data_IF_018945556998
#
_entry.id   IF_018945556998
#
_cell.length_a   1.000
_cell.length_b   1.000
_cell.length_c   1.000
_cell.angle_alpha   90.00
_cell.angle_beta   90.00
_cell.angle_gamma   90.00
#
_symmetry.space_group_name_H-M   'P 1'
#
loop_
_entity.id
_entity.type
_entity.pdbx_description
1 polymer ?
#
# COMPACT_ATOMS: atom_id res chain seq x y z
N UNK A 1 -0.94 -43.56 -85.76
CA UNK A 1 -0.04 -42.81 -84.97
C UNK A 1 -0.09 -41.87 -84.13
N UNK A 2 0.11 -43.02 -82.61
CA UNK A 2 -0.65 -42.39 -81.06
C UNK A 2 0.29 -40.56 -80.65
N UNK A 3 -0.45 -39.84 -80.23
CA UNK A 3 0.20 -39.06 -79.33
C UNK A 3 -0.38 -38.62 -78.02
N UNK A 4 0.32 -38.81 -76.97
CA UNK A 4 0.12 -38.70 -75.38
C UNK A 4 0.91 -37.32 -75.17
N UNK A 5 -0.01 -36.38 -74.87
CA UNK A 5 0.10 -35.37 -73.84
C UNK A 5 0.27 -35.59 -72.39
N UNK A 6 1.10 -35.14 -71.74
CA UNK A 6 1.39 -35.37 -69.93
C UNK A 6 0.47 -34.65 -69.07
N UNK A 7 0.14 -35.01 -68.48
CA UNK A 7 -0.51 -34.82 -67.02
C UNK A 7 -0.06 -34.04 -66.07
N UNK A 8 0.04 -32.15 -66.04
CA UNK A 8 0.85 -31.30 -64.90
C UNK A 8 -0.15 -32.08 -63.47
N UNK A 9 1.58 -32.69 -62.92
CA UNK A 9 1.00 -32.94 -61.66
C UNK A 9 0.70 -31.67 -60.30
N UNK A 10 -0.92 -32.25 -59.60
CA UNK A 10 -1.42 -31.66 -58.50
C UNK A 10 -0.53 -31.19 -57.49
N UNK A 11 0.50 -31.75 -57.46
CA UNK A 11 1.29 -31.99 -56.04
C UNK A 11 1.39 -30.48 -54.67
N UNK A 12 1.97 -30.03 -55.30
CA UNK A 12 2.43 -28.71 -54.94
C UNK A 12 0.97 -27.61 -53.92
N UNK A 13 0.38 -27.49 -54.32
CA UNK A 13 -0.57 -26.64 -53.65
C UNK A 13 -1.01 -27.23 -52.63
N UNK A 14 -1.11 -28.26 -51.94
CA UNK A 14 -1.59 -29.31 -50.77
C UNK A 14 -0.07 -28.77 -49.85
N UNK A 15 0.84 -29.06 -50.10
CA UNK A 15 2.05 -28.36 -49.18
C UNK A 15 2.13 -27.13 -48.70
N UNK A 16 1.78 -26.41 -49.86
CA UNK A 16 1.84 -24.77 -49.74
C UNK A 16 0.64 -24.18 -48.38
N UNK A 17 -0.51 -24.88 -48.70
CA UNK A 17 -2.05 -24.62 -47.77
C UNK A 17 -1.60 -25.27 -46.39
N UNK A 18 -1.03 -26.46 -46.02
CA UNK A 18 -0.81 -26.84 -45.46
C UNK A 18 0.63 -26.35 -44.11
N UNK A 19 1.32 -25.78 -45.29
CA UNK A 19 2.40 -24.90 -44.35
C UNK A 19 2.00 -23.70 -43.78
N UNK A 20 0.84 -22.86 -44.47
CA UNK A 20 0.08 -21.62 -44.47
C UNK A 20 -0.46 -21.94 -42.66
N UNK A 21 -1.49 -22.63 -42.95
CA UNK A 21 -2.44 -23.54 -41.94
C UNK A 21 -1.27 -23.89 -40.59
N UNK A 22 -0.36 -24.54 -40.59
CA UNK A 22 0.72 -24.57 -39.13
C UNK A 22 1.14 -23.18 -38.89
N UNK A 23 2.02 -22.16 -39.28
CA UNK A 23 2.24 -20.64 -38.95
C UNK A 23 1.17 -19.88 -38.75
N UNK A 24 -0.44 -20.41 -39.32
CA UNK A 24 -1.07 -19.44 -38.69
C UNK A 24 -1.77 -19.71 -37.29
N UNK A 25 -1.61 -21.53 -37.18
CA UNK A 25 -1.65 -21.56 -36.02
C UNK A 25 -0.97 -21.05 -34.76
N UNK A 26 0.38 -21.15 -35.03
CA UNK A 26 1.74 -21.12 -33.94
C UNK A 26 1.30 -19.34 -34.24
N UNK A 27 0.91 -18.43 -34.73
CA UNK A 27 0.51 -17.09 -33.97
C UNK A 27 -0.76 -17.12 -33.11
N UNK A 28 -1.14 -18.00 -32.71
CA UNK A 28 -2.52 -18.06 -31.81
C UNK A 28 -2.08 -18.50 -30.05
N UNK A 29 -0.70 -18.40 -29.95
CA UNK A 29 -0.19 -18.64 -28.44
C UNK A 29 0.83 -17.26 -28.15
N UNK A 30 -0.48 -16.15 -28.37
CA UNK A 30 0.08 -14.59 -28.23
C UNK A 30 -1.27 -14.30 -26.93
N UNK A 31 -1.53 -14.78 -26.47
CA UNK A 31 -2.48 -14.69 -25.03
C UNK A 31 -1.74 -14.15 -24.10
N UNK A 32 -0.87 -13.23 -24.25
CA UNK A 32 -0.09 -12.76 -22.95
C UNK A 32 -0.94 -12.31 -21.88
N UNK A 33 -1.04 -13.24 -20.89
CA UNK A 33 -1.24 -13.33 -19.54
C UNK A 33 -0.62 -11.96 -19.36
N UNK A 34 -1.02 -11.08 -19.09
CA UNK A 34 -0.28 -9.81 -18.04
C UNK A 34 -0.51 -10.85 -16.72
N UNK A 35 0.93 -11.17 -16.39
CA UNK A 35 0.57 -11.13 -14.84
C UNK A 35 0.59 -9.61 -14.61
N UNK A 36 -0.33 -9.90 -13.68
CA UNK A 36 -1.32 -8.49 -12.64
C UNK A 36 -0.13 -8.92 -11.39
N UNK A 37 1.41 -8.38 -11.53
CA UNK A 37 1.89 -8.27 -10.32
C UNK A 37 0.83 -7.53 -9.03
N UNK A 38 0.21 -8.18 -8.15
CA UNK A 38 -0.57 -7.63 -6.94
C UNK A 38 1.33 -7.59 -6.48
N UNK A 39 1.22 -6.13 -6.31
CA UNK A 39 2.70 -5.75 -5.63
C UNK A 39 1.89 -5.69 -3.98
N UNK A 40 2.20 -6.46 -3.54
CA UNK A 40 1.93 -6.51 -2.43
C UNK A 40 2.81 -5.54 -1.75
N UNK A 41 2.25 -4.44 -0.75
CA UNK A 41 3.17 -3.34 -0.08
C UNK A 41 2.87 -3.71 1.55
N UNK A 42 4.13 -3.25 1.85
CA UNK A 42 4.52 -3.34 3.32
C UNK A 42 5.16 -2.29 4.30
N UNK A 43 4.56 -1.97 5.55
CA UNK A 43 5.34 -1.11 6.63
C UNK A 43 6.45 -2.11 7.01
N UNK A 44 7.23 -1.57 7.57
CA UNK A 44 8.09 -1.88 8.50
C UNK A 44 8.60 -1.15 10.07
N UNK A 45 7.87 -1.24 10.61
CA UNK A 45 8.07 -0.35 12.04
C UNK A 45 8.49 -1.09 12.76
N UNK A 46 9.26 -0.63 13.88
CA UNK A 46 10.10 -1.28 14.95
C UNK A 46 10.14 -2.74 15.18
N UNK A 47 10.76 -3.51 14.10
CA UNK A 47 11.18 -4.60 13.32
C UNK A 47 9.83 -5.29 13.39
N UNK A 48 8.82 -4.91 13.33
CA UNK A 48 7.37 -5.49 12.55
C UNK A 48 7.30 -5.04 11.23
N UNK A 49 7.39 -6.26 10.35
CA UNK A 49 6.26 -6.03 9.06
C UNK A 49 5.31 -6.22 8.67
N UNK A 50 3.90 -5.21 8.96
CA UNK A 50 2.89 -4.92 8.21
C UNK A 50 2.59 -5.26 6.54
N UNK A 51 1.65 -6.26 6.68
CA UNK A 51 1.33 -6.16 5.30
C UNK A 51 -0.16 -5.59 5.11
N UNK A 52 0.51 -4.78 4.12
CA UNK A 52 -0.75 -3.19 3.96
C UNK A 52 -1.36 -3.47 2.49
N UNK A 53 -1.29 -4.54 1.88
CA UNK A 53 -1.95 -4.80 0.22
C UNK A 53 -3.32 -4.73 0.44
N UNK A 54 -4.25 -4.20 -0.35
CA UNK A 54 -5.78 -3.97 0.08
C UNK A 54 -5.58 -3.11 1.08
N UNK A 55 -5.47 -2.60 1.90
CA UNK A 55 -6.00 -2.02 2.79
C UNK A 55 -7.25 -0.91 1.91
N UNK A 56 -8.42 -0.69 2.13
CA UNK A 56 -9.67 -0.01 2.15
C UNK A 56 -9.75 0.86 3.04
N UNK A 57 -9.44 0.88 4.07
CA UNK A 57 -9.93 2.38 5.41
C UNK A 57 -7.89 2.20 5.58
N UNK A 58 -7.73 3.30 5.60
CA UNK A 58 -6.67 4.28 6.18
C UNK A 58 -7.21 5.33 7.39
N UNK A 59 -6.64 5.55 8.19
CA UNK A 59 -6.88 6.50 9.58
C UNK A 59 -5.79 6.34 10.51
N UNK A 60 -5.78 7.52 11.37
CA UNK A 60 -4.78 7.76 12.53
C UNK A 60 -5.79 8.11 13.77
N UNK A 61 -5.05 8.43 14.53
CA UNK A 61 -5.83 9.33 15.99
C UNK A 61 -4.69 9.84 16.61
N UNK A 62 -4.33 10.53 17.28
CA UNK A 62 -3.49 10.97 18.41
C UNK A 62 -4.61 11.61 19.37
N UNK A 63 -4.49 10.81 20.66
CA UNK A 63 -4.98 10.89 22.01
C UNK A 63 -4.42 11.15 23.43
N UNK A 64 -4.72 11.60 23.83
CA UNK A 64 -4.67 11.65 25.27
C UNK A 64 -5.58 10.62 26.19
N UNK A 65 -4.25 9.57 26.78
CA UNK A 65 -4.93 8.17 27.31
C UNK A 65 -5.16 9.11 28.85
N UNK A 66 -6.35 8.39 29.50
CA UNK A 66 -6.56 8.52 31.11
C UNK A 66 -6.89 7.15 31.36
N UNK A 67 -7.10 6.35 32.89
CA UNK A 67 -7.58 5.32 33.46
C UNK A 67 -9.28 5.95 33.40
N UNK A 68 -9.61 4.47 33.01
CA UNK A 68 -10.90 4.02 32.79
C UNK A 68 -11.70 4.06 31.73
N UNK A 69 -10.92 4.51 30.53
CA UNK A 69 -11.53 4.42 29.07
C UNK A 69 -11.95 5.49 28.82
N UNK A 70 -11.13 6.77 29.65
CA UNK A 70 -11.89 8.11 29.34
C UNK A 70 -10.49 8.38 28.13
N UNK A 71 -10.52 8.92 27.30
CA UNK A 71 -9.69 9.01 25.99
C UNK A 71 -10.06 10.31 25.31
N UNK A 72 -9.12 11.50 25.37
CA UNK A 72 -9.24 13.02 24.84
C UNK A 72 -8.86 13.18 23.34
N UNK A 73 -9.38 13.28 21.93
CA UNK A 73 -8.86 13.39 21.30
C UNK A 73 -8.01 14.86 20.91
N UNK A 74 -6.73 14.58 20.21
CA UNK A 74 -5.68 15.45 20.35
C UNK A 74 -5.79 16.13 18.63
N UNK A 75 -6.44 15.54 18.42
CA UNK A 75 -6.44 16.08 16.84
C UNK A 75 -6.53 17.43 16.47
N UNK A 76 -5.35 18.00 15.86
CA UNK A 76 -5.87 19.59 15.86
C UNK A 76 -5.87 20.60 17.33
N UNK A 77 -6.05 20.10 18.02
CA UNK A 77 -5.42 20.69 19.43
C UNK A 77 -5.15 22.06 19.87
N UNK A 78 -5.55 22.68 20.13
CA UNK A 78 -5.34 24.50 20.77
C UNK A 78 -4.14 24.21 21.54
N UNK A 79 -2.90 24.78 21.59
CA UNK A 79 -2.03 25.02 22.47
C UNK A 79 -2.28 25.27 23.32
N UNK A 80 -3.52 26.65 23.92
CA UNK A 80 -4.28 26.81 25.10
C UNK A 80 -5.02 25.59 25.73
N UNK A 81 -5.41 24.27 24.99
CA UNK A 81 -6.35 23.34 25.23
C UNK A 81 -5.60 22.47 25.78
N UNK A 82 -4.33 22.03 25.02
CA UNK A 82 -3.38 21.36 25.49
C UNK A 82 -2.58 21.59 26.56
N UNK A 83 -2.38 22.88 26.83
CA UNK A 83 -1.82 23.37 28.66
C UNK A 83 -2.58 23.36 29.52
N UNK A 84 -4.74 23.57 29.35
CA UNK A 84 -5.08 23.48 30.27
C UNK A 84 -5.41 21.45 30.54
N UNK A 85 -5.61 20.87 29.62
CA UNK A 85 -5.39 19.50 29.89
C UNK A 85 -3.95 19.01 30.40
N UNK A 86 -3.00 19.56 30.70
CA UNK A 86 -1.52 19.47 31.32
C UNK A 86 -2.01 19.81 33.26
N UNK A 87 -2.51 21.29 33.37
CA UNK A 87 -2.86 21.67 34.49
C UNK A 87 -4.02 20.73 34.73
N UNK A 88 -4.80 20.30 34.17
CA UNK A 88 -5.86 19.56 35.31
C UNK A 88 -5.09 18.22 35.61
N UNK A 89 -3.90 17.71 34.93
CA UNK A 89 -3.89 15.94 34.95
C UNK A 89 -2.28 16.12 35.84
N UNK A 90 -1.70 17.24 36.60
CA UNK A 90 -0.54 17.18 37.57
C UNK A 90 0.40 17.23 36.86
N UNK A 91 0.34 18.35 35.15
CA UNK A 91 1.77 18.76 34.41
C UNK A 91 1.78 17.80 33.71
N UNK A 92 1.39 16.44 33.10
CA UNK A 92 2.11 15.60 32.47
C UNK A 92 0.80 14.69 31.89
N UNK A 93 0.36 14.12 30.50
CA UNK A 93 -0.54 13.82 29.98
C UNK A 93 0.72 12.24 29.30
N UNK A 94 -0.08 11.10 29.58
CA UNK A 94 0.20 10.32 28.57
C UNK A 94 -0.35 10.20 27.30
N UNK A 95 0.20 10.75 25.70
CA UNK A 95 -0.23 10.64 24.16
C UNK A 95 -0.06 9.26 24.25
N UNK A 96 -0.78 8.82 23.06
CA UNK A 96 -0.94 8.03 22.04
C UNK A 96 -1.10 7.98 20.64
N UNK A 97 -0.05 8.12 19.41
CA UNK A 97 -0.06 8.04 17.97
C UNK A 97 -0.57 6.81 17.71
N UNK A 98 -1.33 6.17 16.90
CA UNK A 98 -1.46 5.51 16.03
C UNK A 98 -2.02 5.69 14.89
N UNK A 99 -1.74 4.81 14.04
CA UNK A 99 -2.45 4.56 12.52
C UNK A 99 -3.06 3.43 12.13
N UNK A 100 -4.52 3.26 12.11
CA UNK A 100 -4.90 2.25 11.76
C UNK A 100 -5.10 2.04 10.20
N UNK A 101 -5.76 0.80 10.29
CA UNK A 101 -5.07 -0.23 8.69
C UNK A 101 -6.45 -1.70 8.77
N UNK A 102 -7.15 -0.61 8.11
CA UNK A 102 -9.06 -1.48 8.41
C UNK A 102 -9.22 -1.67 9.82
N UNK A 103 -8.95 -2.96 10.57
CA UNK A 103 -9.43 -3.57 11.65
C UNK A 103 -8.23 -3.55 12.67
N UNK A 104 -6.72 -3.58 11.69
CA UNK A 104 -5.52 -3.26 12.49
C UNK A 104 -4.95 -2.06 12.98
N UNK A 105 -4.73 -1.77 14.42
CA UNK A 105 -4.32 -0.57 15.09
C UNK A 105 -2.44 -0.73 15.52
N UNK A 106 -1.79 -0.30 14.72
CA UNK A 106 -0.18 0.16 14.82
C UNK A 106 0.02 1.62 15.84
N UNK A 107 0.24 0.76 16.64
CA UNK A 107 1.19 2.29 18.07
C UNK A 107 2.27 2.84 17.16
N UNK A 108 2.21 3.69 16.87
CA UNK A 108 3.38 4.58 16.19
C UNK A 108 4.27 4.98 17.65
N UNK A 109 3.73 5.65 18.32
CA UNK A 109 4.76 6.47 19.48
C UNK A 109 3.45 6.32 20.76
N UNK A 110 4.13 6.32 21.42
CA UNK A 110 3.11 6.75 23.17
C UNK A 110 4.26 6.83 24.14
N UNK A 111 3.94 7.85 24.86
CA UNK A 111 5.12 8.76 25.74
C UNK A 111 4.15 9.27 26.21
N UNK A 112 4.66 9.85 27.92
CA UNK A 112 4.29 11.15 29.08
C UNK A 112 4.93 12.17 28.06
N UNK A 113 4.19 13.32 28.21
CA UNK A 113 4.03 14.74 27.54
C UNK A 113 3.92 15.60 28.93
N UNK A 114 4.92 16.52 29.31
CA UNK A 114 4.64 17.39 30.14
C UNK A 114 4.78 19.23 29.45
N UNK A 115 4.78 19.00 27.98
CA UNK A 115 4.73 20.68 27.44
C UNK A 115 4.09 20.36 26.29
N UNK A 116 3.73 21.47 25.82
CA UNK A 116 3.14 21.93 24.34
C UNK A 116 4.23 21.38 23.35
N UNK A 117 5.82 22.07 23.21
CA UNK A 117 6.64 21.87 22.40
C UNK A 117 7.02 20.19 22.54
N UNK A 118 7.11 19.45 24.01
CA UNK A 118 7.39 17.73 23.28
C UNK A 118 5.82 17.64 22.67
N UNK A 119 4.39 17.81 22.96
CA UNK A 119 3.34 17.43 21.63
C UNK A 119 3.76 17.63 20.80
N UNK A 120 4.11 19.17 20.28
CA UNK A 120 4.28 19.20 18.87
C UNK A 120 5.69 18.47 18.31
N UNK A 121 6.32 18.41 19.17
CA UNK A 121 7.51 17.67 18.49
C UNK A 121 7.00 16.21 18.26
N UNK A 122 6.59 15.43 19.11
CA UNK A 122 6.15 14.45 18.45
C UNK A 122 4.91 14.44 17.65
N UNK A 123 3.87 15.50 17.37
CA UNK A 123 3.14 15.22 16.48
C UNK A 123 3.75 15.78 14.97
N UNK A 124 4.53 16.68 14.93
CA UNK A 124 5.32 16.63 13.90
C UNK A 124 5.86 15.25 13.06
N UNK A 125 6.51 14.52 13.81
CA UNK A 125 6.88 13.40 13.32
C UNK A 125 5.96 12.06 12.94
N UNK A 126 4.59 12.53 13.90
CA UNK A 126 3.81 11.81 13.41
C UNK A 126 3.08 12.09 11.99
N UNK A 127 2.98 13.11 11.67
CA UNK A 127 2.28 14.42 10.92
C UNK A 127 3.65 13.61 9.09
N UNK A 128 5.13 13.79 9.49
CA UNK A 128 5.68 13.27 8.29
C UNK A 128 5.91 12.06 8.06
N UNK A 129 5.45 11.13 9.34
CA UNK A 129 5.10 9.39 8.98
C UNK A 129 4.00 9.04 8.21
N UNK A 130 2.79 10.22 8.91
CA UNK A 130 1.69 9.75 7.75
C UNK A 130 1.10 10.65 6.37
N UNK A 131 2.23 11.55 6.26
CA UNK A 131 2.39 12.00 4.64
C UNK A 131 3.43 10.91 3.97
N UNK A 132 4.21 10.36 4.91
CA UNK A 132 5.24 9.17 4.08
C UNK A 132 4.21 7.95 3.65
N UNK A 133 3.06 7.89 5.11
CA UNK A 133 2.42 6.50 5.07
C UNK A 133 1.50 6.75 3.52
N UNK A 134 0.94 7.78 3.84
CA UNK A 134 -0.14 7.99 2.69
C UNK A 134 0.56 8.40 1.09
N UNK A 135 1.78 8.57 0.87
CA UNK A 135 2.46 8.80 -0.18
C UNK A 135 2.79 6.83 -0.63
N UNK A 136 3.70 6.36 0.18
CA UNK A 136 3.39 5.16 -0.08
C UNK A 136 2.57 4.06 -0.68
N UNK A 137 1.28 4.11 0.28
CA UNK A 137 -0.38 4.01 -0.10
C UNK A 137 -0.76 4.53 -1.57
N UNK A 138 -0.11 5.29 -2.23
CA UNK A 138 -0.73 6.27 -3.39
C UNK A 138 0.17 5.71 -4.28
N UNK A 139 1.16 5.38 -4.37
CA UNK A 139 2.17 4.75 -4.85
C UNK A 139 2.18 3.40 -5.61
N UNK A 140 1.55 2.85 -6.86
CA UNK A 140 1.35 2.04 -7.30
C UNK A 140 2.57 1.26 -7.55
N UNK A 141 4.02 1.26 -7.56
CA UNK A 141 5.15 0.97 -7.71
C UNK A 141 5.97 0.59 -6.83
N UNK A 142 5.69 0.90 -5.47
CA UNK A 142 6.39 1.53 -3.92
C UNK A 142 6.03 -0.18 -3.35
N UNK A 143 6.52 -0.98 -2.57
CA UNK A 143 5.76 -2.42 -2.20
C UNK A 143 6.57 -2.45 -0.47
N UNK A 144 7.51 -1.43 -0.27
CA UNK A 144 7.87 -1.29 1.11
C UNK A 144 8.42 0.05 1.65
N UNK A 145 7.57 0.64 2.77
CA UNK A 145 7.80 1.67 3.62
C UNK A 145 8.51 1.43 4.86
N UNK A 146 9.84 2.00 5.31
CA UNK A 146 10.08 2.22 6.58
C UNK A 146 9.54 3.09 7.15
N UNK A 147 9.34 2.99 8.65
CA UNK A 147 9.07 3.92 9.66
C UNK A 147 9.98 4.19 10.47
N UNK A 148 10.71 5.10 11.12
CA UNK A 148 11.35 5.67 12.24
C UNK A 148 10.69 5.36 13.31
#
# INVERSE_FOLDING_TARGET
MLNLLPTKTHRGRRFAAVLVAVLLAASLHGCGSTKVYSANKTVVYRDNIYNVSDVKLFSHTSEAVFPGDSNVDLDNIEKRAFESLLEDHNDEVFVRQSFTFDDQAVVYQAQNVDSWSDFERMNRRFDDALEDLREFLADEKETQLELD
#
